data_IF_475022832875
#
_entry.id   IF_475022832875
#
_cell.length_a   1.000
_cell.length_b   1.000
_cell.length_c   1.000
_cell.angle_alpha   90.00
_cell.angle_beta   90.00
_cell.angle_gamma   90.00
#
_symmetry.space_group_name_H-M   'P 1'
#
loop_
_entity.id
_entity.type
_entity.pdbx_description
1 polymer ?
#
# COMPACT_ATOMS: atom_id res chain seq x y z
N UNK A 1 13.20 7.29 24.30
CA UNK A 1 14.74 6.73 23.16
C UNK A 1 14.40 7.13 22.34
N UNK A 2 14.92 8.42 21.82
CA UNK A 2 15.21 9.07 20.62
C UNK A 2 16.45 8.35 20.03
N UNK A 3 15.49 7.32 19.03
CA UNK A 3 16.64 6.75 18.36
C UNK A 3 17.19 7.30 16.84
N UNK A 4 16.40 8.89 16.59
CA UNK A 4 16.69 9.43 15.27
C UNK A 4 16.82 10.99 15.83
N UNK A 5 18.03 11.52 15.91
CA UNK A 5 18.08 12.87 15.93
C UNK A 5 18.11 13.96 14.56
N UNK A 6 17.39 13.01 13.23
CA UNK A 6 17.51 13.29 12.11
C UNK A 6 16.08 13.16 11.35
N UNK A 7 15.44 14.78 10.94
CA UNK A 7 14.37 14.13 10.38
C UNK A 7 13.96 13.39 9.14
N UNK A 8 13.48 12.28 9.24
CA UNK A 8 13.69 11.20 8.06
C UNK A 8 13.01 11.60 6.58
N UNK A 9 12.38 12.40 6.96
CA UNK A 9 11.04 13.01 5.67
C UNK A 9 11.94 14.48 5.45
N UNK A 10 12.52 15.09 6.16
CA UNK A 10 13.01 16.50 5.53
C UNK A 10 13.19 17.12 4.39
N UNK A 11 12.10 17.95 4.34
CA UNK A 11 11.89 18.23 2.41
C UNK A 11 11.62 17.71 1.25
N UNK A 12 10.69 16.32 1.56
CA UNK A 12 9.95 15.80 0.88
C UNK A 12 8.07 15.57 0.66
N UNK A 13 8.10 16.19 -0.37
CA UNK A 13 7.03 16.42 -0.55
C UNK A 13 6.29 15.51 -1.03
N UNK A 14 4.66 15.00 -0.61
CA UNK A 14 4.15 13.64 -0.80
C UNK A 14 3.47 14.02 -2.02
N UNK A 15 3.20 12.87 -2.66
CA UNK A 15 2.51 12.85 -4.51
C UNK A 15 1.71 11.16 -3.89
N UNK A 16 0.53 11.17 -4.76
CA UNK A 16 0.06 10.15 -5.11
C UNK A 16 0.85 9.27 -5.58
N UNK A 17 1.51 7.85 -5.51
CA UNK A 17 2.01 6.80 -5.67
C UNK A 17 3.53 7.11 -5.22
N UNK A 18 3.47 8.22 -4.15
CA UNK A 18 4.30 7.72 -3.10
C UNK A 18 4.15 6.67 -1.84
N UNK A 19 5.38 5.56 -1.45
CA UNK A 19 5.01 4.68 -0.90
C UNK A 19 5.15 4.78 0.73
N UNK A 20 4.07 4.85 1.77
CA UNK A 20 4.86 5.35 3.16
C UNK A 20 5.02 3.84 3.67
N UNK A 21 6.43 3.83 4.34
CA UNK A 21 6.74 2.81 4.74
C UNK A 21 6.35 2.38 6.87
N UNK A 22 6.01 1.96 7.15
CA UNK A 22 5.30 2.39 8.77
C UNK A 22 6.70 1.72 9.51
N UNK A 23 7.08 2.47 10.49
CA UNK A 23 8.19 2.57 11.43
C UNK A 23 8.09 1.21 12.14
N UNK A 24 8.90 0.56 12.56
CA UNK A 24 8.97 -1.25 12.68
C UNK A 24 8.01 -0.94 14.21
N UNK A 25 8.10 -0.16 14.92
CA UNK A 25 7.71 0.45 16.67
C UNK A 25 6.23 1.12 16.38
N UNK A 26 5.62 1.42 15.33
CA UNK A 26 4.46 2.17 14.86
C UNK A 26 3.25 1.30 15.47
N UNK A 27 2.91 1.69 17.07
CA UNK A 27 2.13 1.29 17.65
C UNK A 27 0.81 1.09 17.29
N UNK A 28 0.27 0.98 16.18
CA UNK A 28 -1.40 0.89 15.50
C UNK A 28 -1.19 -0.46 14.62
N UNK A 29 -2.08 -1.63 15.21
CA UNK A 29 -2.33 -2.68 14.77
C UNK A 29 -2.37 -2.78 13.48
N UNK A 30 -3.34 -1.53 12.69
CA UNK A 30 -4.00 -1.82 11.71
C UNK A 30 -2.50 -1.30 10.60
N UNK A 31 -2.08 -0.69 10.94
CA UNK A 31 -0.27 -0.43 10.58
C UNK A 31 0.83 -0.47 10.64
N UNK A 32 1.18 -1.40 11.79
CA UNK A 32 2.25 -2.48 12.21
C UNK A 32 2.78 -3.11 11.02
N UNK A 33 3.73 -2.73 10.54
CA UNK A 33 4.32 -3.52 9.22
C UNK A 33 4.09 -3.77 8.49
N UNK A 34 3.35 -2.13 7.96
CA UNK A 34 2.30 -2.11 6.57
C UNK A 34 3.10 -1.50 5.91
N UNK A 35 3.31 -1.51 4.28
CA UNK A 35 2.84 -0.82 3.54
C UNK A 35 2.22 -0.10 2.61
N UNK A 36 2.15 1.14 2.69
CA UNK A 36 0.98 1.88 1.91
C UNK A 36 1.37 2.51 0.75
N UNK A 37 0.73 2.30 -0.14
CA UNK A 37 0.20 3.24 -1.31
C UNK A 37 -0.40 3.97 -1.23
N UNK A 38 -0.08 5.76 -1.11
CA UNK A 38 -1.15 6.43 -1.52
C UNK A 38 -1.95 7.12 -3.16
N UNK A 39 -2.80 6.80 -3.02
CA UNK A 39 -3.47 6.67 -4.39
C UNK A 39 -3.68 8.50 -4.62
N UNK A 40 -3.75 9.20 -3.55
CA UNK A 40 -4.83 10.08 -3.67
C UNK A 40 -4.24 11.48 -2.06
N UNK A 41 -3.36 12.30 -2.55
CA UNK A 41 -3.02 13.06 -1.64
C UNK A 41 -3.29 14.86 -1.79
N UNK A 42 -4.16 15.38 -1.26
CA UNK A 42 -4.86 16.81 -1.74
C UNK A 42 -4.73 17.89 -0.28
N UNK A 43 -5.25 18.88 -0.51
CA UNK A 43 -5.13 19.85 0.48
C UNK A 43 -6.04 19.33 2.30
N UNK A 44 -7.07 18.50 1.29
CA UNK A 44 -7.83 17.98 2.26
C UNK A 44 -7.56 17.09 2.97
N UNK A 45 -6.75 16.08 2.41
CA UNK A 45 -6.26 14.92 3.01
C UNK A 45 -5.49 13.90 2.17
N UNK A 46 -5.28 12.73 2.79
CA UNK A 46 -4.55 11.31 1.82
C UNK A 46 -5.82 10.08 1.88
N UNK A 47 -5.73 9.59 0.90
CA UNK A 47 -5.72 8.17 0.97
C UNK A 47 -4.90 7.19 0.11
N UNK A 48 -4.60 5.70 0.96
CA UNK A 48 -3.72 5.09 0.54
C UNK A 48 -4.30 3.55 0.87
N UNK A 49 -3.76 3.01 0.19
CA UNK A 49 -4.11 1.24 0.37
C UNK A 49 -3.05 0.71 0.79
N UNK A 50 -3.34 0.00 2.03
CA UNK A 50 -2.12 -0.92 2.67
C UNK A 50 -2.10 -2.30 1.58
N UNK A 51 -1.11 -2.49 1.23
CA UNK A 51 -0.74 -3.55 -0.01
C UNK A 51 0.20 -5.13 0.62
N UNK A 52 0.23 -5.22 1.80
CA UNK A 52 1.11 -6.26 2.30
C UNK A 52 0.29 -6.61 3.62
N UNK A 53 -0.79 -6.80 3.78
CA UNK A 53 -1.51 -7.75 4.62
C UNK A 53 -2.77 -8.04 3.75
N UNK A 54 -2.85 -9.64 3.48
CA UNK A 54 -3.88 -10.37 2.95
C UNK A 54 -4.67 -10.68 3.28
N UNK A 55 -6.39 -10.76 2.90
CA UNK A 55 -7.24 -10.67 3.07
C UNK A 55 -7.08 -12.59 3.28
N UNK A 56 -8.22 -13.14 4.37
CA UNK A 56 -8.26 -14.40 4.39
C UNK A 56 -9.84 -14.76 3.25
N UNK A 57 -9.79 -14.01 2.13
CA UNK A 57 -10.89 -14.09 1.44
C UNK A 57 -10.68 -13.79 -0.09
N UNK A 58 -10.95 -14.87 -0.80
CA UNK A 58 -11.21 -14.36 -2.25
C UNK A 58 -11.94 -13.14 -2.78
N UNK A 59 -11.55 -12.82 -4.10
CA UNK A 59 -12.15 -12.03 -4.73
C UNK A 59 -13.79 -12.18 -5.51
N UNK A 60 -13.69 -14.09 -5.71
CA UNK A 60 -14.89 -14.33 -5.81
C UNK A 60 -15.84 -14.60 -4.79
N UNK A 61 -15.79 -14.20 -3.66
CA UNK A 61 -16.30 -14.10 -2.39
C UNK A 61 -17.00 -12.51 -2.30
N UNK A 62 -16.17 -11.61 -2.55
CA UNK A 62 -16.59 -10.52 -2.64
C UNK A 62 -17.20 -10.09 -4.06
N UNK A 63 -17.28 -10.42 -5.30
CA UNK A 63 -17.78 -10.65 -6.28
C UNK A 63 -18.32 -11.79 -7.27
N UNK A 64 -19.43 -12.04 -7.39
CA UNK A 64 -19.72 -13.18 -8.07
C UNK A 64 -19.15 -12.52 -9.77
N UNK A 65 -18.72 -11.60 -10.45
CA UNK A 65 -18.39 -11.01 -12.06
C UNK A 65 -16.67 -10.69 -12.20
N UNK A 66 -16.56 -11.54 -11.24
CA UNK A 66 -14.71 -11.29 -10.84
C UNK A 66 -14.39 -12.63 -10.67
N UNK A 67 -13.82 -13.67 -12.13
CA UNK A 67 -13.47 -14.85 -12.01
C UNK A 67 -11.98 -15.16 -11.68
N UNK A 68 -11.71 -16.66 -11.29
CA UNK A 68 -10.38 -16.42 -10.52
C UNK A 68 -9.73 -16.50 -9.16
N UNK A 69 -8.62 -16.83 -9.17
CA UNK A 69 -8.14 -16.69 -7.53
C UNK A 69 -7.26 -15.60 -7.78
N UNK A 70 -7.92 -14.78 -7.58
CA UNK A 70 -6.79 -13.36 -7.39
C UNK A 70 -7.21 -12.86 -5.94
N UNK A 71 -6.18 -12.37 -5.32
CA UNK A 71 -5.85 -12.23 -3.93
C UNK A 71 -6.44 -10.86 -3.61
N UNK A 72 -7.08 -10.89 -2.38
CA UNK A 72 -7.62 -9.85 -1.63
C UNK A 72 -6.92 -9.33 -0.91
N UNK A 73 -6.41 -7.77 -0.58
CA UNK A 73 -6.22 -7.17 0.52
C UNK A 73 -6.87 -6.52 1.31
N UNK A 74 -6.50 -5.90 2.90
CA UNK A 74 -6.75 -4.99 4.01
C UNK A 74 -6.42 -4.05 2.91
N UNK A 75 -7.26 -3.29 2.72
CA UNK A 75 -6.21 -1.67 1.79
C UNK A 75 -6.69 -1.22 3.34
N UNK A 76 -7.12 -0.71 4.49
CA UNK A 76 -7.41 0.05 5.65
C UNK A 76 -8.32 -0.88 6.40
N UNK A 77 -8.36 -0.08 8.00
CA UNK A 77 -9.53 0.43 8.49
C UNK A 77 -10.56 0.92 8.23
N UNK A 78 -10.70 1.75 7.29
CA UNK A 78 -12.02 2.36 6.78
C UNK A 78 -12.43 2.06 5.44
N UNK A 79 -14.09 1.97 5.63
CA UNK A 79 -15.28 1.75 4.94
C UNK A 79 -14.70 0.27 4.26
N UNK A 80 -14.17 -0.89 4.88
CA UNK A 80 -13.84 -1.82 5.04
C UNK A 80 -15.32 -3.08 3.73
N UNK A 81 -16.61 -1.92 3.51
CA UNK A 81 -17.31 -2.70 2.57
C UNK A 81 -17.12 -2.38 0.87
N UNK A 82 -16.22 -1.64 0.98
CA UNK A 82 -15.82 -0.87 -0.62
C UNK A 82 -14.60 -1.55 -1.56
N UNK A 83 -14.79 -1.85 -2.35
CA UNK A 83 -13.80 -2.19 -3.46
C UNK A 83 -12.79 -1.49 -3.94
N UNK A 84 -11.42 -1.45 -3.87
CA UNK A 84 -10.29 -1.16 -4.78
C UNK A 84 -9.29 -1.79 -5.56
N UNK A 85 -9.33 -1.10 -6.51
CA UNK A 85 -8.15 -1.86 -7.17
C UNK A 85 -6.61 -1.22 -7.80
N UNK A 86 -5.80 -2.24 -7.80
CA UNK A 86 -4.09 -1.35 -8.31
C UNK A 86 -4.32 -2.11 -9.94
N UNK A 87 -3.72 -1.75 -10.52
CA UNK A 87 -3.83 -2.88 -11.99
C UNK A 87 -3.11 -1.94 -12.96
N UNK A 88 -2.40 -2.54 -14.05
CA UNK A 88 -1.20 -2.01 -15.01
C UNK A 88 -1.94 -1.90 -16.37
N UNK A 89 -3.51 -2.05 -16.87
CA UNK A 89 -4.32 -1.92 -17.52
C UNK A 89 -4.86 0.32 -17.80
N UNK A 90 -3.64 0.60 -18.54
CA UNK A 90 -4.11 2.05 -19.14
C UNK A 90 -5.36 2.53 -19.61
N UNK A 91 -6.14 1.39 -20.63
CA UNK A 91 -7.61 1.72 -20.76
C UNK A 91 -9.06 1.60 -20.10
N UNK A 92 -8.64 1.60 -18.83
CA UNK A 92 -9.77 1.53 -18.03
C UNK A 92 -10.25 2.80 -18.05
N UNK A 93 -11.01 3.30 -18.10
CA UNK A 93 -11.94 5.00 -18.46
C UNK A 93 -12.23 5.46 -16.36
N UNK A 94 -11.71 6.41 -16.37
CA UNK A 94 -11.34 7.23 -14.78
C UNK A 94 -10.07 6.58 -13.82
N UNK A 95 -9.31 5.95 -14.46
CA UNK A 95 -8.25 5.05 -13.60
C UNK A 95 -7.73 6.09 -13.29
N UNK A 96 -6.95 6.08 -12.38
CA UNK A 96 -5.81 6.93 -11.74
C UNK A 96 -4.69 6.83 -12.01
N UNK A 97 -3.69 7.81 -12.40
CA UNK A 97 -2.28 7.19 -12.68
C UNK A 97 -1.19 7.56 -11.44
N UNK A 98 -0.77 6.40 -10.85
CA UNK A 98 -0.08 6.40 -9.78
C UNK A 98 1.46 6.88 -10.10
N UNK A 99 2.44 5.69 -10.64
CA UNK A 99 3.64 5.88 -11.32
C UNK A 99 4.04 4.09 -12.03
N UNK A 100 4.96 4.41 -12.82
CA UNK A 100 5.18 2.80 -13.06
C UNK A 100 4.73 2.31 -13.76
N UNK A 101 3.76 2.74 -14.38
CA UNK A 101 2.44 2.29 -15.28
C UNK A 101 1.29 1.20 -14.41
N UNK A 102 1.32 2.07 -13.34
CA UNK A 102 0.59 1.46 -12.21
C UNK A 102 -0.66 2.59 -12.11
N UNK A 103 -2.07 1.98 -11.88
CA UNK A 103 -2.95 2.83 -11.84
C UNK A 103 -3.68 2.40 -10.68
N UNK A 104 -4.65 3.35 -10.14
CA UNK A 104 -5.90 3.14 -9.03
C UNK A 104 -7.46 3.26 -9.56
N UNK A 105 -7.76 2.26 -9.05
CA UNK A 105 -9.80 2.47 -9.75
C UNK A 105 -10.13 2.50 -10.90
N UNK A 106 -10.92 3.11 -11.54
CA UNK A 106 -11.24 2.80 -12.98
C UNK A 106 -12.59 2.54 -13.17
N UNK A 107 -12.85 2.25 -14.21
CA UNK A 107 -14.12 1.64 -14.81
C UNK A 107 -14.36 0.06 -14.43
N UNK A 108 -14.59 -0.28 -13.33
CA UNK A 108 -14.79 -1.94 -13.00
C UNK A 108 -15.70 -2.83 -13.90
N UNK A 109 -16.63 -2.58 -14.45
CA UNK A 109 -17.13 -3.21 -15.90
C UNK A 109 -15.82 -3.56 -16.74
N UNK A 110 -15.48 -2.32 -17.32
CA UNK A 110 -13.88 -2.78 -18.35
C UNK A 110 -13.37 -3.52 -18.07
N UNK A 111 -12.82 -3.64 -16.00
CA UNK A 111 -11.97 -4.81 -15.86
C UNK A 111 -12.61 -6.12 -16.09
N UNK A 112 -14.00 -6.16 -15.58
CA UNK A 112 -14.37 -7.30 -15.34
C UNK A 112 -14.57 -7.86 -16.91
N UNK A 113 -14.42 -7.23 -18.15
CA UNK A 113 -14.47 -7.79 -19.64
C UNK A 113 -13.01 -8.26 -19.29
N UNK A 114 -12.09 -7.54 -19.21
CA UNK A 114 -10.71 -8.15 -19.15
C UNK A 114 -10.65 -9.01 -18.21
N UNK A 115 -11.05 -9.59 -16.90
CA UNK A 115 -11.36 -10.49 -16.30
C UNK A 115 -11.76 -11.78 -17.05
N UNK A 116 -12.84 -11.39 -17.59
CA UNK A 116 -13.59 -12.84 -18.27
C UNK A 116 -12.53 -13.14 -19.64
N UNK A 117 -11.77 -12.25 -20.70
CA UNK A 117 -11.04 -12.61 -21.22
C UNK A 117 -9.93 -13.31 -20.78
N UNK A 118 -9.67 -13.59 -19.35
CA UNK A 118 -8.40 -14.37 -18.72
C UNK A 118 -7.03 -13.09 -18.83
N UNK A 119 -7.22 -12.02 -18.55
CA UNK A 119 -5.94 -11.06 -18.95
C UNK A 119 -5.89 -10.46 -17.58
N UNK A 120 -6.65 -10.88 -16.42
CA UNK A 120 -6.73 -10.24 -14.86
C UNK A 120 -6.21 -11.40 -14.22
N UNK A 121 -4.93 -11.03 -13.32
CA UNK A 121 -4.49 -11.87 -12.91
C UNK A 121 -3.54 -11.46 -11.36
N UNK A 122 -3.27 -11.87 -10.59
CA UNK A 122 -2.05 -11.81 -9.60
C UNK A 122 -1.06 -10.65 -9.71
N UNK A 123 -0.81 -10.64 -11.17
CA UNK A 123 0.58 -10.40 -11.96
C UNK A 123 0.14 -8.86 -12.14
N UNK A 124 -1.16 -8.62 -12.54
CA UNK A 124 -1.23 -7.09 -13.37
C UNK A 124 -2.00 -6.93 -12.44
N UNK A 125 -3.32 -6.94 -11.63
CA UNK A 125 -3.94 -6.99 -10.73
C UNK A 125 -4.34 -7.05 -9.79
N UNK A 126 -4.88 -5.90 -8.20
CA UNK A 126 -4.74 -6.46 -7.10
C UNK A 126 -5.63 -5.78 -6.06
N UNK A 127 -6.38 -6.60 -5.42
CA UNK A 127 -8.15 -6.06 -5.12
C UNK A 127 -7.53 -6.08 -3.62
N UNK A 128 -8.66 -4.86 -3.31
CA UNK A 128 -8.53 -4.04 -2.01
C UNK A 128 -10.03 -4.33 -1.30
N UNK A 129 -9.92 -4.58 -0.01
CA UNK A 129 -11.10 -4.05 0.86
C UNK A 129 -10.67 -3.22 1.84
N UNK A 130 -11.65 -2.19 1.80
CA UNK A 130 -11.48 -0.81 2.65
C UNK A 130 -9.93 -0.59 2.07
N UNK A 131 -9.84 1.21 3.26
CA UNK A 131 -8.99 1.90 2.83
C UNK A 131 -8.03 2.84 3.97
N UNK A 132 -7.17 3.55 3.61
CA UNK A 132 -6.64 4.09 4.72
C UNK A 132 -6.98 5.32 4.33
N UNK A 133 -7.29 6.29 5.46
CA UNK A 133 -7.71 7.64 4.79
C UNK A 133 -6.76 8.85 5.87
N UNK A 134 -6.16 9.74 5.72
CA UNK A 134 -5.76 10.66 6.87
C UNK A 134 -6.18 11.85 6.53
N UNK A 135 -6.43 12.97 7.44
CA UNK A 135 -6.82 14.39 7.54
C UNK A 135 -5.61 14.92 7.09
N UNK A 136 -5.08 16.08 6.55
CA UNK A 136 -4.23 16.89 6.04
C UNK A 136 -3.37 16.88 7.32
N UNK A 137 -3.55 17.28 8.15
CA UNK A 137 -2.66 17.62 9.38
C UNK A 137 -2.26 16.18 10.04
N UNK A 138 -2.80 14.93 10.19
CA UNK A 138 -2.61 14.19 10.66
C UNK A 138 -1.72 13.36 10.27
N UNK A 139 -1.65 13.41 8.66
CA UNK A 139 -0.39 12.74 7.77
C UNK A 139 0.77 13.38 8.07
N UNK A 140 0.93 14.63 8.19
CA UNK A 140 1.61 15.80 8.56
C UNK A 140 2.52 15.13 9.48
N UNK A 141 2.00 15.43 10.85
CA UNK A 141 1.70 14.99 12.35
C UNK A 141 2.86 13.96 12.20
N UNK A 142 2.16 12.40 11.59
CA UNK A 142 2.66 11.14 11.85
C UNK A 142 4.23 11.55 10.82
N UNK A 143 4.60 11.92 10.55
CA UNK A 143 5.88 12.14 9.15
C UNK A 143 6.44 12.86 10.36
N UNK A 144 6.27 13.96 10.75
CA UNK A 144 6.78 14.68 12.09
C UNK A 144 7.89 13.47 13.17
N UNK A 145 6.49 12.75 13.53
CA UNK A 145 6.52 11.74 14.60
C UNK A 145 7.45 10.69 14.24
N UNK A 146 7.90 10.65 12.42
CA UNK A 146 8.86 9.50 12.06
C UNK A 146 7.77 8.24 12.07
N UNK A 147 6.99 8.64 12.34
CA UNK A 147 5.87 7.28 12.08
C UNK A 147 5.50 6.11 10.80
N UNK A 148 6.09 7.14 9.63
CA UNK A 148 6.67 6.87 8.47
C UNK A 148 7.85 7.25 7.64
N UNK A 149 8.21 6.04 6.91
CA UNK A 149 9.11 6.95 6.15
C UNK A 149 8.36 6.85 4.48
N UNK A 150 8.70 7.78 4.08
CA UNK A 150 8.36 8.26 2.76
C UNK A 150 9.68 7.22 1.45
N UNK A 151 9.38 6.81 0.57
CA UNK A 151 9.20 5.58 -0.02
C UNK A 151 9.31 5.99 -1.68
N UNK A 152 10.18 6.07 -3.25
CA UNK A 152 9.79 6.24 -4.15
C UNK A 152 10.30 4.76 -4.99
N UNK A 153 10.25 3.79 -4.14
CA UNK A 153 10.65 2.42 -4.79
C UNK A 153 9.53 2.51 -5.87
N UNK A 154 9.87 1.06 -7.08
CA UNK A 154 9.06 1.00 -8.27
C UNK A 154 7.99 0.67 -8.08
N UNK A 155 6.82 0.69 -8.14
CA UNK A 155 5.51 -0.12 -7.76
C UNK A 155 5.23 -1.11 -8.47
N UNK A 156 6.32 -2.11 -9.45
CA UNK A 156 6.51 -2.96 -10.15
C UNK A 156 6.54 -4.34 -8.71
N UNK A 157 7.04 -3.99 -7.20
CA UNK A 157 7.16 -4.77 -6.27
C UNK A 157 5.85 -5.25 -5.82
N UNK A 158 4.91 -4.70 -6.16
CA UNK A 158 3.67 -5.00 -5.69
C UNK A 158 2.92 -6.51 -6.31
N UNK A 159 3.77 -6.60 -7.68
CA UNK A 159 3.30 -7.83 -8.09
C UNK A 159 4.09 -8.57 -7.95
N UNK A 160 5.47 -8.59 -7.58
CA UNK A 160 6.91 -8.92 -7.59
C UNK A 160 6.98 -9.85 -6.66
N UNK A 161 6.74 -8.93 -5.54
CA UNK A 161 7.56 -9.52 -3.91
C UNK A 161 6.18 -10.18 -3.28
N UNK A 162 6.36 -11.04 -2.30
CA UNK A 162 5.52 -11.74 -1.46
C UNK A 162 4.84 -10.97 -0.29
N UNK A 163 3.80 -10.47 0.24
CA UNK A 163 3.42 -9.58 0.87
C UNK A 163 4.35 -9.38 2.06
N UNK A 164 3.86 -10.82 3.08
CA UNK A 164 4.91 -10.73 4.20
C UNK A 164 6.50 -10.32 4.04
N UNK A 165 6.98 -10.55 2.81
CA UNK A 165 8.55 -10.12 2.61
C UNK A 165 8.77 -8.49 2.43
N UNK A 166 7.72 -8.13 1.69
CA UNK A 166 7.77 -6.59 1.67
C UNK A 166 8.05 -5.77 2.12
N UNK A 167 7.50 -5.55 3.12
CA UNK A 167 8.05 -4.45 4.51
C UNK A 167 9.11 -4.79 4.83
N UNK A 168 10.16 -5.63 4.85
CA UNK A 168 11.33 -5.70 4.87
C UNK A 168 12.30 -5.28 3.86
N UNK A 169 11.93 -5.73 2.78
CA UNK A 169 12.53 -5.96 1.07
C UNK A 169 12.30 -4.48 1.07
N UNK A 170 11.34 -3.77 1.53
CA UNK A 170 11.39 -2.31 1.24
C UNK A 170 12.52 -1.26 1.69
N UNK A 171 12.33 -1.49 3.08
CA UNK A 171 13.26 -1.04 4.41
C UNK A 171 14.61 -1.41 3.73
N UNK A 172 14.98 -2.67 3.56
CA UNK A 172 16.37 -2.75 2.92
C UNK A 172 16.94 -1.96 2.04
N UNK A 173 16.07 -1.70 0.85
CA UNK A 173 16.56 -1.32 -0.14
C UNK A 173 16.63 0.43 0.01
N UNK A 174 16.18 1.30 1.29
CA UNK A 174 16.11 2.28 1.36
C UNK A 174 17.93 2.75 1.86
N UNK A 175 18.58 2.01 2.48
CA UNK A 175 19.89 1.81 2.52
C UNK A 175 20.34 1.19 3.95
N UNK A 176 21.65 1.54 4.36
CA UNK A 176 22.41 0.58 5.60
C UNK A 176 21.61 1.32 6.96
N UNK A 177 21.37 2.26 7.15
CA UNK A 177 20.37 2.93 8.16
C UNK A 177 19.33 2.02 8.62
N UNK A 178 18.22 1.52 7.22
CA UNK A 178 16.75 0.95 7.65
C UNK A 178 17.19 -0.23 7.82
N UNK A 179 18.40 -1.13 7.17
CA UNK A 179 18.44 -2.29 7.14
C UNK A 179 18.62 -3.09 8.96
N UNK A 180 19.13 -1.98 9.34
CA UNK A 180 19.61 -2.46 10.80
C UNK A 180 17.51 -2.53 11.59
N UNK A 181 16.65 -1.76 10.88
CA UNK A 181 15.50 -1.48 11.02
C UNK A 181 14.89 -2.94 11.13
N UNK A 182 14.89 -3.50 9.47
CA UNK A 182 14.16 -4.72 8.65
C UNK A 182 14.86 -5.82 9.75
N UNK A 183 15.48 -5.97 10.68
CA UNK A 183 16.40 -6.98 11.37
C UNK A 183 15.59 -7.38 12.49
N UNK A 184 15.07 -6.25 13.06
CA UNK A 184 13.92 -6.07 14.53
C UNK A 184 12.94 -7.34 14.47
N UNK A 185 12.98 -8.20 15.43
CA UNK A 185 11.98 -8.97 15.56
C UNK A 185 10.44 -8.74 16.12
N UNK A 186 9.97 -9.52 15.63
CA UNK A 186 8.32 -9.32 15.83
C UNK A 186 8.25 -8.87 16.99
N UNK A 187 9.19 -9.77 18.54
CA UNK A 187 8.69 -9.61 19.63
C UNK A 187 9.80 -9.05 20.61
N UNK A 188 9.82 -7.83 21.11
CA UNK A 188 11.13 -7.41 21.91
C UNK A 188 11.45 -8.67 22.60
N UNK A 189 11.19 -9.50 23.56
CA UNK A 189 11.44 -10.69 24.17
C UNK A 189 11.79 -11.51 23.59
N UNK A 190 12.68 -11.61 22.39
CA UNK A 190 13.12 -12.74 21.71
C UNK A 190 15.02 -12.08 22.02
N UNK A 191 15.31 -11.37 22.57
CA UNK A 191 16.60 -10.73 22.80
C UNK A 191 17.23 -11.60 24.10
#
# INVERSE_FOLDING_TARGET
MELFGTKLNANQELNKGDVLIAEPFLNDPNFSRSVVILCEHQEEGSFGLVVNKPALLNIEELSEQIQGNNDVFIGGPVEQNTLHFIHKFEELEGAIPLRDGIFWGGNFEQLKNLNVTGQVDNSNCRFFIGYSGWSQQQLKDELVQNSWVISRIALNFLFDIAPEDLWQKTLRQMGEKYKMLSNYPTDPRLN
#
